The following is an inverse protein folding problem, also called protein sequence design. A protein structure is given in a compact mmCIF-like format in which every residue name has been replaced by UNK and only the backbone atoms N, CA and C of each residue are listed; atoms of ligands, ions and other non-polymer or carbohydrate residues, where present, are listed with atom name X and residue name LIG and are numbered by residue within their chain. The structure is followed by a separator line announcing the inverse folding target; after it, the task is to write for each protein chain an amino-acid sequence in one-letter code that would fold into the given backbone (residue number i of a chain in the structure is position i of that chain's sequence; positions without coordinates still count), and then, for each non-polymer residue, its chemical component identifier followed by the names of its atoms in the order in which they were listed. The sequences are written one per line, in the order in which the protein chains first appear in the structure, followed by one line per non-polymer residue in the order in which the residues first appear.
data_IF_966247830597
#
_entry.id   IF_966247830597
#
_cell.length_a   1.000
_cell.length_b   1.000
_cell.length_c   1.000
_cell.angle_alpha   90.00
_cell.angle_beta   90.00
_cell.angle_gamma   90.00
#
_symmetry.space_group_name_H-M   'P 1'
#
loop_
_entity.id
_entity.type
_entity.pdbx_description
1 polymer ?
#
# COMPACT_ATOMS: atom_id res chain seq x y z
N UNK A 1 -6.03 29.32 -9.43
CA UNK A 1 -7.00 28.30 -8.26
C UNK A 1 -5.57 27.65 -7.17
N UNK A 2 -5.19 27.67 -6.48
CA UNK A 2 -4.49 26.75 -5.33
C UNK A 2 -5.38 25.65 -5.38
N UNK A 3 -5.41 24.17 -5.16
CA UNK A 3 -6.09 22.66 -5.07
C UNK A 3 -5.33 23.11 -3.54
N UNK A 4 -6.22 23.09 -2.56
CA UNK A 4 -5.62 22.67 -1.45
C UNK A 4 -5.50 21.48 -0.70
N UNK A 5 -3.94 21.68 -0.73
CA UNK A 5 -3.42 20.01 -0.47
C UNK A 5 -3.56 20.36 0.35
N UNK A 6 -4.66 18.83 1.11
CA UNK A 6 -4.76 18.33 1.94
C UNK A 6 -3.84 17.91 3.20
N UNK A 7 -3.46 18.17 3.96
CA UNK A 7 -2.52 17.52 5.08
C UNK A 7 -2.95 16.48 5.38
N UNK A 8 -2.75 15.82 4.50
CA UNK A 8 -2.88 14.19 4.70
C UNK A 8 -1.77 12.98 5.36
N UNK A 9 -0.72 14.41 6.12
CA UNK A 9 0.47 14.25 6.57
C UNK A 9 0.06 13.68 8.15
N UNK A 10 -1.12 13.13 9.02
CA UNK A 10 -1.24 12.52 9.66
C UNK A 10 -2.18 11.33 10.22
N UNK A 11 -2.49 10.91 8.71
CA UNK A 11 -3.48 9.75 8.59
C UNK A 11 -2.79 8.26 8.34
N UNK A 12 -1.91 8.65 7.38
CA UNK A 12 -1.13 7.76 6.30
C UNK A 12 0.49 8.29 5.83
N UNK A 13 1.38 7.60 6.84
CA UNK A 13 2.50 7.97 6.18
C UNK A 13 3.17 6.88 5.73
N UNK A 14 4.27 7.74 4.75
CA UNK A 14 5.06 6.91 3.53
C UNK A 14 6.80 7.24 4.11
N UNK A 15 7.35 6.40 3.82
CA UNK A 15 9.02 6.59 3.51
C UNK A 15 9.53 5.40 3.04
N UNK A 16 10.88 5.65 2.95
CA UNK A 16 11.21 4.61 2.37
C UNK A 16 12.74 4.35 3.91
N UNK A 17 12.89 2.92 3.87
CA UNK A 17 14.00 2.12 4.74
C UNK A 17 14.47 0.98 4.03
N UNK A 18 15.59 0.97 4.02
CA UNK A 18 16.22 -0.44 3.47
C UNK A 18 16.02 -0.77 2.07
N UNK A 19 15.65 0.02 1.03
CA UNK A 19 15.11 -0.10 -0.19
C UNK A 19 13.68 -0.51 -0.26
N UNK A 20 13.19 -0.74 0.59
CA UNK A 20 11.69 -0.95 0.75
C UNK A 20 10.69 0.34 0.81
N UNK A 21 9.71 0.41 0.49
CA UNK A 21 8.37 1.44 0.56
C UNK A 21 7.86 1.21 1.79
N UNK A 22 7.48 2.19 2.91
CA UNK A 22 6.34 1.50 3.77
C UNK A 22 5.46 2.52 3.63
N UNK A 23 4.25 1.96 4.21
CA UNK A 23 3.15 2.50 4.11
C UNK A 23 2.15 2.41 5.34
N UNK A 24 2.15 3.35 6.50
CA UNK A 24 1.30 2.87 7.74
C UNK A 24 0.18 3.95 7.72
N UNK A 25 -1.01 3.01 8.00
CA UNK A 25 -2.13 3.72 8.77
C UNK A 25 -1.92 4.34 10.17
N UNK A 26 -2.45 5.64 10.76
CA UNK A 26 -1.78 5.65 11.52
C UNK A 26 -3.73 6.27 12.41
N UNK A 27 -4.69 5.72 11.84
CA UNK A 27 -5.45 5.96 12.33
C UNK A 27 -6.66 4.84 12.07
N UNK A 28 -7.30 4.78 12.99
CA UNK A 28 -8.26 3.31 12.85
C UNK A 28 -9.46 3.44 11.54
N UNK A 29 -9.96 4.87 11.49
CA UNK A 29 -11.12 4.83 10.65
C UNK A 29 -10.78 5.70 9.24
N UNK A 30 -10.36 5.37 7.85
CA UNK A 30 -9.90 5.52 6.87
C UNK A 30 -10.55 4.96 5.70
N UNK A 31 -11.21 5.94 4.86
CA UNK A 31 -12.06 5.30 3.66
C UNK A 31 -11.21 5.69 2.14
N UNK A 32 -10.93 4.41 1.70
CA UNK A 32 -10.40 4.89 0.40
C UNK A 32 -10.83 5.38 -0.72
N UNK A 33 -11.00 6.80 -0.79
CA UNK A 33 -11.72 7.44 -2.43
C UNK A 33 -10.63 7.65 -3.48
N UNK A 34 -10.69 7.88 -4.34
CA UNK A 34 -9.75 8.27 -5.75
C UNK A 34 -9.21 9.20 -5.58
N UNK A 35 -9.36 10.58 -5.02
CA UNK A 35 -8.88 11.38 -4.20
C UNK A 35 -7.40 11.09 -3.51
N UNK A 36 -7.65 9.97 -2.35
CA UNK A 36 -6.73 9.51 -1.42
C UNK A 36 -5.83 8.58 -2.02
N UNK A 37 -6.59 7.78 -3.66
CA UNK A 37 -5.64 6.49 -3.73
C UNK A 37 -4.54 7.42 -4.78
N UNK A 38 -4.86 8.86 -5.63
CA UNK A 38 -4.35 9.59 -6.35
C UNK A 38 -3.09 10.60 -5.69
N UNK A 39 -3.32 10.52 -4.82
CA UNK A 39 -2.40 11.10 -3.44
C UNK A 39 -1.45 9.98 -3.47
N UNK A 40 -1.97 8.85 -2.74
CA UNK A 40 -0.89 7.51 -2.61
C UNK A 40 -0.21 7.44 -3.46
N UNK A 41 -0.30 7.80 -4.65
CA UNK A 41 0.46 7.28 -6.29
C UNK A 41 0.91 8.04 -6.25
N UNK A 42 0.80 9.51 -6.19
CA UNK A 42 2.05 10.83 -6.26
C UNK A 42 2.94 10.30 -5.19
N UNK A 43 2.61 9.80 -4.41
CA UNK A 43 3.47 9.95 -2.82
C UNK A 43 4.65 8.94 -3.19
N UNK A 44 3.72 7.37 -3.75
CA UNK A 44 4.49 6.33 -4.07
C UNK A 44 5.38 6.99 -5.44
N UNK A 45 5.08 7.54 -6.52
CA UNK A 45 6.11 7.86 -7.51
C UNK A 45 7.88 8.54 -6.70
N UNK A 46 6.81 9.72 -6.35
CA UNK A 46 7.68 10.58 -5.52
C UNK A 46 8.98 9.84 -4.88
N UNK A 47 8.42 9.16 -3.60
CA UNK A 47 9.46 8.15 -2.78
C UNK A 47 10.36 7.07 -3.99
N UNK A 48 9.59 6.61 -4.61
CA UNK A 48 10.18 5.39 -5.35
C UNK A 48 11.59 6.00 -6.49
N UNK A 49 11.50 7.46 -6.65
CA UNK A 49 12.34 8.05 -7.77
C UNK A 49 13.06 6.79 -8.54
N UNK A 50 11.78 6.40 -9.26
CA UNK A 50 12.19 5.86 -10.71
C UNK A 50 12.61 4.52 -10.30
N UNK A 51 12.72 3.69 -8.69
CA UNK A 51 13.10 2.70 -8.86
C UNK A 51 12.20 1.54 -8.23
N UNK A 52 11.81 0.59 -8.65
CA UNK A 52 10.72 -0.05 -8.23
C UNK A 52 11.16 -1.26 -6.98
N UNK A 53 10.41 -1.12 -5.83
CA UNK A 53 10.42 -1.25 -4.61
C UNK A 53 9.42 -2.64 -3.71
N UNK A 54 9.81 -3.31 -2.99
CA UNK A 54 8.52 -3.86 -2.36
C UNK A 54 7.99 -2.65 -1.79
N UNK A 55 6.34 -2.90 -1.22
CA UNK A 55 5.90 -1.94 -0.07
C UNK A 55 5.64 -2.59 0.59
N UNK A 56 5.25 -2.27 1.80
CA UNK A 56 4.89 -3.10 3.38
C UNK A 56 3.63 -1.65 3.45
N UNK A 57 2.82 -2.01 4.04
CA UNK A 57 1.18 -1.94 4.07
C UNK A 57 1.13 -2.13 5.95
N UNK A 58 1.51 -1.16 6.40
CA UNK A 58 0.82 -1.92 7.83
C UNK A 58 -0.50 -0.98 7.90
N UNK A 59 -1.68 -2.35 8.80
CA UNK A 59 -3.00 -1.65 8.65
C UNK A 59 -3.03 -2.23 10.10
N UNK A 60 -2.64 -2.97 11.08
CA UNK A 60 -3.01 -2.79 12.22
C UNK A 60 -3.50 -1.85 12.69
N UNK A 61 -4.84 -2.37 13.14
CA UNK A 61 -5.97 -1.61 14.01
C UNK A 61 -7.08 -0.55 13.40
N UNK A 62 -6.67 -0.89 11.79
CA UNK A 62 -7.55 -0.38 10.96
C UNK A 62 -8.77 -0.81 11.39
N UNK A 63 -9.76 0.22 10.65
CA UNK A 63 -11.23 -0.45 11.07
C UNK A 63 -12.03 0.19 9.93
N UNK A 64 -11.04 1.09 8.78
CA UNK A 64 -11.45 2.00 7.70
C UNK A 64 -11.96 0.72 6.64
N UNK A 65 -12.20 1.24 5.51
CA UNK A 65 -12.66 0.26 4.09
C UNK A 65 -12.09 1.40 3.02
N UNK A 66 -12.73 0.29 1.49
CA UNK A 66 -12.50 1.32 0.00
C UNK A 66 -13.58 1.33 -0.59
N UNK A 67 -13.27 2.52 -1.49
CA UNK A 67 -14.61 2.35 -2.53
C UNK A 67 -13.83 1.40 -3.21
N UNK A 68 -14.81 0.76 -4.63
CA UNK A 68 -14.26 -0.77 -5.51
C UNK A 68 -14.12 0.37 -6.54
N UNK A 69 -14.16 1.89 -6.78
CA UNK A 69 -13.70 2.74 -8.15
C UNK A 69 -12.01 2.86 -7.40
N UNK A 70 -12.05 3.18 -6.29
CA UNK A 70 -10.79 3.81 -6.15
C UNK A 70 -9.49 2.43 -5.72
N UNK A 71 -10.21 1.28 -5.18
CA UNK A 71 -9.33 0.14 -5.13
C UNK A 71 -9.00 -0.57 -6.50
N UNK A 72 -9.97 -0.39 -7.44
CA UNK A 72 -9.55 -0.56 -9.00
C UNK A 72 -8.81 0.47 -9.77
N UNK A 73 -8.83 1.61 -9.18
CA UNK A 73 -8.19 2.53 -9.84
C UNK A 73 -6.53 3.03 -9.48
N UNK A 74 -6.13 2.55 -8.34
CA UNK A 74 -5.35 2.35 -7.61
C UNK A 74 -4.36 1.20 -8.13
N UNK A 75 -5.01 0.10 -8.23
CA UNK A 75 -4.40 -1.36 -8.59
C UNK A 75 -4.16 -1.26 -10.33
N UNK A 76 -5.49 -0.88 -11.01
CA UNK A 76 -5.14 -0.68 -12.33
C UNK A 76 -3.89 0.05 -12.76
N UNK A 77 -3.16 1.66 -12.03
CA UNK A 77 -2.45 2.30 -12.36
C UNK A 77 -1.16 1.82 -12.52
N UNK A 78 -0.38 2.83 -13.66
CA UNK A 78 0.67 2.50 -14.04
C UNK A 78 2.09 2.68 -13.00
N UNK A 79 1.46 3.64 -11.99
CA UNK A 79 2.62 3.81 -10.81
C UNK A 79 2.71 2.80 -10.14
N UNK A 80 1.43 1.82 -9.62
CA UNK A 80 1.93 0.91 -8.81
C UNK A 80 2.16 -0.27 -9.05
N UNK A 81 1.85 -0.57 -10.75
CA UNK A 81 2.71 -1.54 -11.58
C UNK A 81 3.68 -2.02 -12.03
N UNK A 82 4.50 -0.86 -12.06
CA UNK A 82 5.97 -0.09 -12.52
C UNK A 82 6.77 0.06 -11.56
N UNK A 83 6.15 0.73 -10.35
CA UNK A 83 7.14 0.82 -9.25
C UNK A 83 6.73 0.24 -7.89
N UNK A 84 5.74 -0.62 -7.67
CA UNK A 84 5.61 -1.73 -6.58
C UNK A 84 5.59 -3.24 -7.08
N UNK A 85 6.79 -3.75 -6.59
CA UNK A 85 6.70 -4.95 -7.16
C UNK A 85 6.55 -6.06 -6.53
N UNK A 86 5.82 -5.79 -5.23
CA UNK A 86 5.16 -6.86 -4.10
C UNK A 86 4.37 -5.94 -3.20
N UNK A 87 3.37 -6.76 -2.62
CA UNK A 87 2.49 -5.38 -1.62
C UNK A 87 2.77 -6.84 0.21
N UNK A 88 3.20 -6.58 0.78
CA UNK A 88 3.04 -7.39 2.40
C UNK A 88 2.25 -6.14 2.98
N UNK A 89 0.84 -6.47 3.06
CA UNK A 89 -0.02 -6.37 4.40
C UNK A 89 0.34 -6.63 5.60
N UNK A 90 0.34 -5.68 6.70
CA UNK A 90 0.58 -6.30 8.02
C UNK A 90 -1.17 -6.06 8.82
N UNK A 91 -1.45 -7.11 9.11
CA UNK A 91 -2.71 -7.01 9.80
C UNK A 91 -2.88 -7.94 10.84
N UNK A 92 -3.60 -7.37 12.03
CA UNK A 92 -3.93 -8.10 13.00
C UNK A 92 -5.43 -8.53 13.50
N UNK A 93 -6.35 -7.49 12.66
CA UNK A 93 -7.57 -7.95 13.04
C UNK A 93 -8.27 -9.11 11.62
N UNK A 94 -9.51 -9.55 12.44
CA UNK A 94 -10.04 -10.03 11.26
C UNK A 94 -10.97 -9.32 10.48
N UNK A 95 -11.89 -8.23 10.48
CA UNK A 95 -11.98 -7.26 9.99
C UNK A 95 -11.00 -7.06 8.27
N UNK A 96 -9.47 -6.54 8.52
CA UNK A 96 -8.71 -6.10 8.35
C UNK A 96 -8.55 -7.45 6.91
N UNK A 97 -8.14 -8.61 7.72
CA UNK A 97 -7.52 -9.88 7.08
C UNK A 97 -9.16 -10.22 5.53
N UNK A 98 -10.07 -9.98 6.15
CA UNK A 98 -11.34 -10.18 5.09
C UNK A 98 -11.21 -8.82 3.67
N UNK A 99 -10.75 -7.99 4.70
CA UNK A 99 -10.81 -7.10 3.66
C UNK A 99 -9.64 -6.44 2.58
N UNK A 100 -8.79 -6.91 2.63
CA UNK A 100 -7.22 -7.17 2.02
C UNK A 100 -7.67 -8.54 1.46
N UNK A 101 -7.88 -9.51 1.69
CA UNK A 101 -8.71 -10.47 1.02
C UNK A 101 -9.24 -10.78 -0.08
N UNK A 102 -10.27 -9.63 0.24
CA UNK A 102 -11.14 -9.46 -0.26
C UNK A 102 -10.97 -8.52 -2.07
N UNK A 103 -9.90 -7.35 -1.60
CA UNK A 103 -8.80 -6.48 -2.21
C UNK A 103 -8.05 -7.08 -3.51
N UNK A 104 -7.29 -8.28 -2.39
CA UNK A 104 -6.71 -9.18 -3.12
C UNK A 104 -7.02 -9.70 -4.36
N UNK A 105 -8.33 -10.61 -4.23
CA UNK A 105 -9.26 -11.59 -5.23
C UNK A 105 -9.90 -10.35 -5.97
N UNK A 106 -10.13 -8.89 -5.70
CA UNK A 106 -11.31 -8.43 -6.63
C UNK A 106 -10.38 -7.23 -7.46
N UNK A 107 -9.40 -6.80 -7.05
CA UNK A 107 -8.74 -5.43 -7.83
C UNK A 107 -7.28 -5.89 -8.43
N UNK A 108 -6.65 -6.98 -7.18
CA UNK A 108 -5.16 -6.89 -7.41
C UNK A 108 -4.59 -7.98 -7.89
N UNK A 109 -5.41 -9.00 -9.02
CA UNK A 109 -5.42 -10.11 -9.92
C UNK A 109 -3.91 -9.60 -10.74
N UNK A 110 -2.65 -10.38 -10.20
CA UNK A 110 -1.49 -10.26 -11.01
C UNK A 110 -0.85 -9.89 -10.19
N UNK A 111 -1.10 -9.33 -9.46
CA UNK A 111 0.41 -8.50 -7.97
C UNK A 111 0.60 -9.65 -7.23
N UNK A 112 1.44 -9.01 -6.86
CA UNK A 112 2.47 -10.32 -5.98
C UNK A 112 1.64 -9.51 -4.62
N UNK A 113 0.44 -10.08 -3.68
CA UNK A 113 0.11 -9.55 -2.43
C UNK A 113 0.04 -10.67 -1.86
N UNK A 114 0.51 -10.18 -0.82
CA UNK A 114 0.33 -11.34 0.56
C UNK A 114 -0.34 -10.48 2.28
N UNK A 115 -0.41 -11.14 2.78
CA UNK A 115 -1.04 -11.16 4.41
C UNK A 115 0.32 -11.50 5.16
N UNK A 116 0.25 -10.70 6.47
CA UNK A 116 1.14 -10.90 7.75
C UNK A 116 0.63 -10.89 9.02
N UNK A 117 0.50 -11.82 9.90
CA UNK A 117 0.32 -11.29 10.74
C UNK A 117 1.59 -10.39 12.10
N UNK A 118 2.74 -10.31 11.36
CA UNK A 118 3.54 -9.33 11.85
C UNK A 118 4.42 -8.97 10.77
N UNK A 119 5.24 -7.57 11.92
CA UNK A 119 6.14 -7.15 10.93
C UNK A 119 7.44 -7.61 10.30
N UNK A 120 8.10 -8.56 11.48
CA UNK A 120 9.50 -9.41 10.70
C UNK A 120 9.25 -10.20 9.78
N UNK A 121 7.79 -11.22 9.85
CA UNK A 121 7.68 -11.90 8.11
C UNK A 121 7.15 -11.14 7.04
N UNK A 122 6.65 -9.97 7.29
CA UNK A 122 5.96 -9.20 6.28
C UNK A 122 7.25 -8.55 5.76
N UNK A 123 8.64 -8.54 6.19
CA UNK A 123 9.68 -7.87 6.18
C UNK A 123 10.34 -8.71 5.44
N UNK A 124 10.40 -10.09 5.69
CA UNK A 124 11.31 -11.09 5.27
C UNK A 124 10.45 -11.58 3.65
N UNK A 125 9.48 -11.43 3.53
CA UNK A 125 8.94 -11.23 2.12
C UNK A 125 8.92 -10.04 1.23
N UNK A 126 9.50 -9.05 1.86
CA UNK A 126 9.52 -7.80 1.01
C UNK A 126 11.21 -8.10 0.43
N UNK A 127 12.02 -8.67 1.61
CA UNK A 127 13.40 -9.01 1.02
C UNK A 127 13.58 -10.36 0.09
N UNK A 128 13.06 -11.00 0.16
CA UNK A 128 12.72 -12.08 -1.00
C UNK A 128 12.22 -11.61 -2.03
N UNK A 129 11.46 -10.81 -2.20
CA UNK A 129 10.79 -9.93 -3.66
C UNK A 129 11.72 -9.52 -3.98
N UNK A 130 12.16 -8.65 -3.38
CA UNK A 130 13.87 -7.71 -3.52
C UNK A 130 14.81 -8.47 -4.39
N UNK A 131 15.34 -9.64 -4.13
CA UNK A 131 16.20 -10.31 -4.53
C UNK A 131 15.84 -11.00 -5.71
N UNK A 132 14.49 -11.59 -5.81
CA UNK A 132 14.02 -12.33 -6.94
C UNK A 132 13.92 -11.21 -7.96
N UNK A 133 13.33 -10.14 -7.92
CA UNK A 133 13.32 -8.99 -8.98
C UNK A 133 14.29 -8.44 -9.34
N UNK A 134 15.79 -8.58 -8.77
CA UNK A 134 17.14 -7.96 -8.86
C UNK A 134 16.96 -6.15 -8.87
N UNK A 135 16.23 -6.07 -7.66
CA UNK A 135 15.76 -4.60 -7.30
C UNK A 135 16.39 -3.96 -5.97
#
# INVERSE_FOLDING_TARGET
MSVPILNYSKKVEFWIENEILFCKFNQADCYLTIESAEAYLLKILKLTEGKPRPLLIDIRNFTGNFSPLAAKFFTESSILKHFVIAQAFVVNTLNGKLLIGSYKRLFAQGAHVQIFGDTETALAFCMESKNTYNV
#
